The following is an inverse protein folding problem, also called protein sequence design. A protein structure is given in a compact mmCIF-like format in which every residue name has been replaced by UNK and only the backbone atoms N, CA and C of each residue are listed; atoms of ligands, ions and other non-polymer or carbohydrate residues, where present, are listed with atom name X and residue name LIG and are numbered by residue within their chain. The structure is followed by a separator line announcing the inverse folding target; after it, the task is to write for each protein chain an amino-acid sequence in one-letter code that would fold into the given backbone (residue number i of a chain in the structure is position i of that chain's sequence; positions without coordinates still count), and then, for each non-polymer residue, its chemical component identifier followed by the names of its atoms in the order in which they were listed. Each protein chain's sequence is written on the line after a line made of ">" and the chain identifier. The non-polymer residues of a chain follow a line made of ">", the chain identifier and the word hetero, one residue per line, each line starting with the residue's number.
data_IF_402466185756
#
_entry.id   IF_402466185756
#
_cell.length_a   1.000
_cell.length_b   1.000
_cell.length_c   1.000
_cell.angle_alpha   90.00
_cell.angle_beta   90.00
_cell.angle_gamma   90.00
#
_symmetry.space_group_name_H-M   'P 1'
#
loop_
_entity.id
_entity.type
_entity.pdbx_description
1 polymer ?
#
# COMPACT_ATOMS: atom_id res chain seq x y z
N UNK A 1 -4.74 10.86 8.63
CA UNK A 1 -5.83 10.61 7.98
C UNK A 1 -5.61 11.56 6.30
N UNK A 2 -4.88 12.03 5.88
CA UNK A 2 -4.07 12.58 4.53
C UNK A 2 -3.21 12.50 4.82
N UNK A 3 -2.25 12.89 5.99
CA UNK A 3 -0.84 12.92 6.30
C UNK A 3 0.26 11.72 5.69
N UNK A 4 -0.41 10.97 6.02
CA UNK A 4 0.68 9.89 5.57
C UNK A 4 0.82 9.58 4.08
N UNK A 5 -0.65 9.71 3.60
CA UNK A 5 -0.15 9.59 1.40
C UNK A 5 0.82 11.04 1.18
N UNK A 6 1.07 12.29 1.78
CA UNK A 6 1.76 12.94 1.71
C UNK A 6 3.21 12.70 2.03
N UNK A 7 3.17 12.42 2.78
CA UNK A 7 4.64 12.41 3.57
C UNK A 7 6.04 10.94 3.65
N UNK A 8 4.95 9.99 3.25
CA UNK A 8 5.54 8.80 2.58
C UNK A 8 5.60 8.35 1.82
N UNK A 9 4.60 8.51 0.47
CA UNK A 9 4.71 8.18 -0.76
C UNK A 9 5.10 9.13 -2.07
N UNK A 10 5.52 10.48 -1.34
CA UNK A 10 6.49 11.26 -2.24
C UNK A 10 7.41 11.20 -2.19
N UNK A 11 8.62 10.84 -1.67
CA UNK A 11 10.06 10.33 -2.23
C UNK A 11 10.88 9.88 -3.22
N UNK A 12 9.91 9.41 -3.59
CA UNK A 12 9.94 9.07 -5.13
C UNK A 12 8.62 9.05 -6.07
N UNK A 13 8.78 10.30 -6.82
CA UNK A 13 7.74 10.44 -8.14
C UNK A 13 7.51 9.05 -8.29
N UNK A 14 6.08 8.72 -8.42
CA UNK A 14 4.93 7.89 -8.92
C UNK A 14 3.88 8.41 -9.78
N UNK A 15 5.22 8.61 -10.69
CA UNK A 15 4.42 8.71 -12.05
C UNK A 15 3.18 8.11 -12.70
N UNK A 16 2.34 8.22 -13.31
CA UNK A 16 1.08 7.01 -13.36
C UNK A 16 2.20 6.31 -14.64
N UNK A 17 2.39 5.10 -14.93
CA UNK A 17 2.79 4.87 -15.88
C UNK A 17 2.67 4.57 -17.53
N UNK A 18 1.23 4.88 -17.47
CA UNK A 18 0.54 5.12 -18.64
C UNK A 18 -0.38 6.60 -19.00
N UNK A 19 -0.24 6.70 -20.47
CA UNK A 19 -0.48 8.04 -20.93
C UNK A 19 -1.85 7.84 -21.28
N UNK A 20 -2.39 6.69 -21.48
CA UNK A 20 -3.73 6.62 -21.60
C UNK A 20 -5.24 6.95 -21.00
N UNK A 21 -6.12 7.65 -21.44
CA UNK A 21 -7.08 7.83 -19.75
C UNK A 21 -7.66 7.03 -18.82
N UNK A 22 -8.00 5.95 -19.89
CA UNK A 22 -8.38 4.65 -18.95
C UNK A 22 -7.16 4.15 -18.19
N UNK A 23 -6.13 3.78 -18.37
CA UNK A 23 -5.04 3.61 -17.99
C UNK A 23 -4.55 4.07 -16.69
N UNK A 24 -5.14 5.43 -16.84
CA UNK A 24 -4.65 6.09 -16.03
C UNK A 24 -5.49 6.48 -14.64
N UNK A 25 -6.46 6.47 -14.82
CA UNK A 25 -7.80 5.74 -14.09
C UNK A 25 -7.58 4.06 -13.21
N UNK A 26 -7.23 3.45 -14.38
CA UNK A 26 -7.22 1.81 -13.33
C UNK A 26 -5.94 2.15 -12.49
N UNK A 27 -4.69 2.87 -12.86
CA UNK A 27 -3.53 3.04 -11.99
C UNK A 27 -3.73 3.76 -10.79
N UNK A 28 -4.51 4.90 -10.68
CA UNK A 28 -5.52 5.50 -9.33
C UNK A 28 -6.20 4.72 -8.49
N UNK A 29 -7.22 3.96 -9.02
CA UNK A 29 -7.94 3.33 -8.73
C UNK A 29 -6.88 1.68 -7.99
N UNK A 30 -5.78 1.37 -8.52
CA UNK A 30 -4.58 0.60 -7.54
C UNK A 30 -3.96 1.18 -6.83
N UNK A 31 -3.90 2.01 -6.84
CA UNK A 31 -3.19 2.94 -5.88
C UNK A 31 -3.55 3.01 -4.59
N UNK A 32 -5.09 3.93 -4.80
CA UNK A 32 -6.18 3.69 -3.56
C UNK A 32 -6.43 2.06 -3.17
N UNK A 33 -6.96 1.59 -3.98
CA UNK A 33 -7.45 -0.03 -3.12
C UNK A 33 -6.06 -0.80 -2.39
N UNK A 34 -4.94 -0.23 -3.06
CA UNK A 34 -3.64 -0.56 -2.37
C UNK A 34 -3.33 -0.12 -0.91
N UNK A 35 -3.28 1.13 -0.79
CA UNK A 35 -3.36 2.11 0.03
C UNK A 35 -4.75 1.54 1.17
N UNK A 36 -5.60 1.01 1.04
CA UNK A 36 -6.71 1.05 1.94
C UNK A 36 -6.41 -0.37 2.55
N UNK A 37 -5.98 -1.43 1.39
CA UNK A 37 -5.58 -2.71 1.66
C UNK A 37 -4.48 -3.12 2.80
N UNK A 38 -3.48 -2.33 2.44
CA UNK A 38 -2.24 -2.13 3.61
C UNK A 38 -2.51 -1.19 4.65
N UNK A 39 -3.53 -0.46 4.79
CA UNK A 39 -3.84 0.43 6.08
C UNK A 39 -4.73 -0.94 7.46
N UNK A 40 -5.73 -1.54 6.15
CA UNK A 40 -6.26 -2.90 6.48
C UNK A 40 -5.59 -3.50 7.44
N UNK A 41 -4.63 -4.07 6.98
CA UNK A 41 -3.82 -5.41 7.06
C UNK A 41 -2.99 -4.59 8.25
N UNK A 42 -2.76 -3.28 8.47
CA UNK A 42 -1.92 -2.75 9.78
C UNK A 42 -3.24 -2.78 11.12
N UNK A 43 -4.02 -2.50 10.51
CA UNK A 43 -5.18 -2.46 11.79
C UNK A 43 -4.97 -3.89 12.21
N UNK A 44 -5.63 -4.84 11.76
CA UNK A 44 -5.87 -6.74 11.59
C UNK A 44 -4.32 -6.47 13.13
N UNK A 45 -3.14 -6.38 11.87
CA UNK A 45 -2.14 -6.28 12.71
C UNK A 45 -1.44 -5.90 14.51
N UNK A 46 -2.37 -4.58 14.41
CA UNK A 46 -2.26 -4.08 15.64
C UNK A 46 -3.25 -4.84 16.37
N UNK A 47 -3.93 -5.03 15.99
CA UNK A 47 -5.04 -5.75 16.90
C UNK A 47 -4.73 -7.18 17.37
N UNK A 48 -3.63 -7.74 16.96
CA UNK A 48 -3.24 -9.30 16.88
C UNK A 48 -2.15 -8.65 17.96
N UNK A 49 -1.28 -8.18 17.77
CA UNK A 49 -0.27 -7.66 18.52
C UNK A 49 -0.83 -6.93 19.71
N UNK A 50 -2.03 -5.95 20.31
CA UNK A 50 -2.51 -5.22 21.27
C UNK A 50 -1.73 -4.00 20.98
N UNK A 51 -1.37 -3.36 19.59
CA UNK A 51 -0.96 -2.56 19.81
C UNK A 51 -1.65 -1.19 19.21
N UNK A 52 -1.22 -0.42 18.68
CA UNK A 52 -1.93 1.05 18.29
C UNK A 52 -1.75 1.00 16.79
N UNK A 53 -2.80 0.91 15.59
CA UNK A 53 -2.70 1.04 14.31
C UNK A 53 -1.62 2.45 13.99
N UNK A 54 -1.38 3.71 14.94
CA UNK A 54 -0.85 4.50 15.04
C UNK A 54 0.94 4.18 14.91
N UNK A 55 1.40 3.49 15.62
CA UNK A 55 2.24 2.91 15.98
C UNK A 55 3.14 1.94 14.77
N UNK A 56 1.86 1.75 14.37
CA UNK A 56 2.78 0.91 13.20
C UNK A 56 3.47 1.60 12.26
N UNK A 57 4.53 1.37 11.38
CA UNK A 57 5.30 2.35 10.22
C UNK A 57 4.49 1.87 8.75
N UNK A 58 3.61 2.81 8.10
CA UNK A 58 3.20 2.40 6.77
C UNK A 58 4.71 1.87 5.97
N UNK A 59 5.65 2.37 5.81
CA UNK A 59 6.81 1.80 5.10
C UNK A 59 7.36 0.91 5.51
N UNK A 60 7.53 0.52 6.32
CA UNK A 60 8.04 -0.55 7.43
C UNK A 60 7.07 -2.08 7.08
N UNK A 61 5.55 -1.69 7.04
CA UNK A 61 4.49 -2.48 6.48
C UNK A 61 4.86 -3.11 4.99
N UNK A 62 4.62 -2.26 4.32
CA UNK A 62 5.32 -2.09 2.83
C UNK A 62 6.15 -2.98 2.55
N UNK A 63 7.43 -2.98 2.99
CA UNK A 63 8.71 -3.13 3.38
C UNK A 63 8.36 -4.99 3.53
N UNK A 64 7.45 -5.19 4.58
CA UNK A 64 7.00 -6.99 5.18
C UNK A 64 6.41 -7.09 4.15
N UNK A 65 5.10 -6.52 2.99
CA UNK A 65 4.32 -6.68 2.30
C UNK A 65 5.17 -7.61 0.97
N UNK A 66 6.40 -6.17 0.74
CA UNK A 66 7.07 -6.67 -0.86
C UNK A 66 7.94 -7.57 -0.65
N UNK A 67 8.52 -8.27 0.82
CA UNK A 67 9.07 -9.27 0.85
C UNK A 67 8.17 -10.43 1.00
N UNK A 68 7.42 -10.44 1.46
CA UNK A 68 6.26 -12.06 1.78
C UNK A 68 5.30 -12.06 -0.11
N UNK A 69 5.00 -11.48 -0.40
CA UNK A 69 3.99 -11.10 -1.74
C UNK A 69 4.46 -12.06 -2.79
N UNK A 70 5.81 -12.24 -3.25
CA UNK A 70 6.52 -13.07 -3.80
C UNK A 70 6.27 -14.42 -3.31
N UNK A 71 5.94 -15.07 -1.82
CA UNK A 71 5.53 -16.36 -1.27
C UNK A 71 4.16 -16.35 -1.46
N UNK A 72 3.14 -15.40 -1.63
CA UNK A 72 1.87 -15.40 -1.49
C UNK A 72 1.19 -15.16 -2.90
N UNK A 73 1.88 -14.76 -3.75
CA UNK A 73 1.04 -14.65 -5.28
C UNK A 73 1.69 -15.19 -6.27
N UNK A 74 1.12 -16.66 -5.85
CA UNK A 74 0.89 -17.44 -7.51
C UNK A 74 -0.01 -17.16 -8.16
N UNK A 75 -0.33 -16.44 -8.91
CA UNK A 75 -0.98 -16.11 -10.08
C UNK A 75 -0.55 -16.34 -10.99
N UNK A 76 -1.34 -17.70 -11.59
CA UNK A 76 -0.77 -18.16 -12.82
C UNK A 76 -1.27 -17.52 -13.88
N UNK A 77 -0.29 -17.10 -15.15
CA UNK A 77 -0.67 -16.35 -16.12
C UNK A 77 -2.43 -16.61 -16.80
#
# INVERSE_FOLDING_TARGET
>A
MFDEIKTHLCDRKKVLRSKTPDLVRQEFYALMVTHAAICRLMCEAAQDSGQRPEDLSFVHAVRVLNRRLPEAVAVPP
#
